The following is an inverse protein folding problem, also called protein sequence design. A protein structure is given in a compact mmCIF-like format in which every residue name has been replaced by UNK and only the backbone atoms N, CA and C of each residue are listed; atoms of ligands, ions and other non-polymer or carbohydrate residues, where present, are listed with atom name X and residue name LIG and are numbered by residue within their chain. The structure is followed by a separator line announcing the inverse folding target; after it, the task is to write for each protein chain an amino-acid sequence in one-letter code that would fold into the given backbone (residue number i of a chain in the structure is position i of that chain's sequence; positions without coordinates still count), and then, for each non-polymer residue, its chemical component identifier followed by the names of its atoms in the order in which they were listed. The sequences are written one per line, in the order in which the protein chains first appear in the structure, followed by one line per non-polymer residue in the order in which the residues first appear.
data_IF_039892768047
#
_entry.id   IF_039892768047
#
_cell.length_a   1.000
_cell.length_b   1.000
_cell.length_c   1.000
_cell.angle_alpha   90.00
_cell.angle_beta   90.00
_cell.angle_gamma   90.00
#
_symmetry.space_group_name_H-M   'P 1'
#
loop_
_entity.id
_entity.type
_entity.pdbx_description
1 polymer ?
#
# COMPACT_ATOMS: atom_id res chain seq x y z
N UNK A 1 11.39 -36.69 -23.02
CA UNK A 1 11.65 -35.24 -22.15
C UNK A 1 10.63 -34.30 -22.39
N UNK A 2 9.74 -33.93 -22.34
CA UNK A 2 9.27 -32.25 -22.74
C UNK A 2 10.04 -31.27 -21.78
N UNK A 3 11.13 -30.62 -22.42
CA UNK A 3 12.18 -29.55 -21.41
C UNK A 3 10.65 -28.82 -21.36
N UNK A 4 10.21 -28.55 -19.53
CA UNK A 4 9.72 -27.60 -19.63
C UNK A 4 10.46 -25.93 -19.48
N UNK A 5 9.82 -25.07 -20.83
CA UNK A 5 10.52 -24.15 -20.92
C UNK A 5 9.93 -23.05 -20.10
N UNK A 6 10.58 -22.32 -19.81
CA UNK A 6 9.80 -21.37 -18.53
C UNK A 6 8.79 -20.85 -19.21
N UNK A 7 7.58 -20.53 -18.21
CA UNK A 7 6.46 -20.05 -18.83
C UNK A 7 6.36 -18.52 -19.25
N UNK A 8 7.04 -17.48 -18.90
CA UNK A 8 7.48 -16.30 -19.46
C UNK A 8 9.12 -16.28 -19.49
N UNK A 9 9.21 -15.83 -20.72
CA UNK A 9 10.52 -15.24 -20.79
C UNK A 9 11.58 -14.45 -19.96
N UNK A 10 10.83 -13.91 -18.63
CA UNK A 10 11.23 -13.23 -17.44
C UNK A 10 11.69 -14.73 -16.40
N UNK A 11 10.85 -15.51 -16.05
CA UNK A 11 11.02 -16.83 -15.28
C UNK A 11 12.00 -17.60 -16.24
N UNK A 12 12.97 -17.33 -17.10
CA UNK A 12 13.91 -18.01 -17.14
C UNK A 12 15.25 -17.35 -16.53
N UNK A 13 14.81 -15.79 -15.87
CA UNK A 13 16.10 -15.01 -15.37
C UNK A 13 16.30 -15.21 -13.67
N UNK A 14 15.33 -16.51 -13.23
CA UNK A 14 15.58 -16.25 -12.04
C UNK A 14 16.86 -16.54 -11.51
N UNK A 15 18.15 -16.91 -11.78
CA UNK A 15 19.32 -16.80 -11.16
C UNK A 15 19.74 -15.35 -10.99
N UNK A 16 19.49 -14.68 -11.74
CA UNK A 16 20.34 -13.26 -11.50
C UNK A 16 19.58 -12.62 -10.11
N UNK A 17 18.40 -12.94 -10.29
CA UNK A 17 17.61 -12.52 -9.15
C UNK A 17 18.12 -13.09 -8.17
N UNK A 18 18.26 -14.96 -7.65
CA UNK A 18 19.17 -15.34 -6.48
C UNK A 18 20.39 -14.82 -6.68
N UNK A 19 21.39 -14.20 -7.75
CA UNK A 19 22.50 -13.93 -7.32
C UNK A 19 22.68 -12.52 -6.87
N UNK A 20 21.57 -11.56 -7.07
CA UNK A 20 21.58 -10.36 -6.93
C UNK A 20 21.23 -10.37 -4.72
N UNK A 21 20.49 -11.07 -4.63
CA UNK A 21 19.69 -11.56 -3.25
C UNK A 21 21.29 -12.10 -2.51
N UNK A 22 21.91 -13.25 -2.75
CA UNK A 22 23.58 -13.32 -2.04
C UNK A 22 24.01 -12.02 -1.95
N UNK A 23 24.59 -11.23 -2.87
CA UNK A 23 25.20 -10.32 -3.06
C UNK A 23 24.68 -9.24 -2.31
N UNK A 24 23.55 -8.60 -2.11
CA UNK A 24 22.87 -7.50 -1.33
C UNK A 24 22.30 -8.17 -0.10
N UNK A 25 21.82 -9.65 -0.15
CA UNK A 25 21.00 -9.46 1.06
C UNK A 25 19.31 -9.02 0.85
N UNK A 26 18.87 -8.61 -0.22
CA UNK A 26 17.98 -7.71 -0.10
C UNK A 26 16.67 -8.50 -1.60
N UNK A 27 15.40 -8.73 -1.19
CA UNK A 27 14.77 -9.46 -2.49
C UNK A 27 14.34 -8.16 -3.47
N UNK A 28 14.02 -6.80 -3.05
CA UNK A 28 13.54 -6.00 -3.49
C UNK A 28 14.29 -4.46 -3.24
N UNK A 29 13.88 -3.44 -3.56
CA UNK A 29 15.00 -2.49 -3.49
C UNK A 29 16.21 -2.55 -3.35
N UNK A 30 17.06 -3.00 -4.40
CA UNK A 30 18.13 -2.89 -4.49
C UNK A 30 19.24 -1.42 -4.63
N UNK A 31 18.47 -0.70 -4.49
CA UNK A 31 18.78 0.73 -4.42
C UNK A 31 19.16 1.47 -3.00
N UNK A 32 19.05 0.41 -2.07
CA UNK A 32 18.98 0.73 -0.56
C UNK A 32 20.62 0.08 -0.18
N UNK A 33 21.24 0.63 0.97
CA UNK A 33 22.32 0.23 1.29
C UNK A 33 21.95 -1.12 2.61
N UNK A 34 22.65 -1.82 2.78
CA UNK A 34 22.82 -2.79 3.75
C UNK A 34 22.12 -4.61 3.47
N UNK A 35 21.97 -5.29 4.68
CA UNK A 35 20.92 -6.20 4.43
C UNK A 35 19.80 -6.16 5.07
N UNK A 36 19.03 -6.83 4.30
CA UNK A 36 17.96 -6.85 4.75
C UNK A 36 17.40 -8.69 5.42
N UNK A 37 17.88 -9.35 4.51
CA UNK A 37 17.81 -10.85 4.56
C UNK A 37 19.21 -11.33 5.12
N UNK A 38 19.25 -12.29 6.34
CA UNK A 38 20.52 -12.82 7.01
C UNK A 38 21.36 -13.38 5.95
N UNK A 39 22.64 -13.26 6.04
CA UNK A 39 23.51 -13.91 4.85
C UNK A 39 23.16 -15.28 4.60
N UNK A 40 22.82 -16.44 5.07
CA UNK A 40 22.08 -17.43 4.89
C UNK A 40 21.61 -17.64 4.15
N UNK A 41 20.61 -16.64 3.61
CA UNK A 41 19.47 -16.99 2.74
C UNK A 41 19.60 -16.36 1.46
N UNK A 42 19.69 -17.13 0.64
CA UNK A 42 20.38 -17.23 -0.82
C UNK A 42 19.75 -17.24 -1.97
N UNK A 43 18.41 -17.64 -1.71
CA UNK A 43 17.33 -17.47 -2.84
C UNK A 43 15.91 -17.06 -2.29
N UNK A 44 14.73 -16.72 -3.67
CA UNK A 44 13.40 -16.07 -3.19
C UNK A 44 12.70 -16.96 -2.44
N UNK A 45 13.16 -18.57 -2.98
CA UNK A 45 12.46 -19.67 -2.37
C UNK A 45 12.71 -19.41 -0.51
N UNK A 46 14.47 -19.46 -0.49
CA UNK A 46 15.12 -19.68 1.02
C UNK A 46 14.21 -18.45 1.71
N UNK A 47 14.01 -16.95 1.08
CA UNK A 47 13.90 -15.86 2.01
C UNK A 47 11.97 -16.18 2.14
N UNK A 48 10.70 -17.02 1.22
CA UNK A 48 9.51 -17.11 1.84
C UNK A 48 9.65 -18.45 2.85
N UNK A 49 10.39 -19.48 3.09
CA UNK A 49 10.69 -20.09 4.06
C UNK A 49 10.89 -19.72 5.52
N UNK A 50 12.27 -18.66 5.13
CA UNK A 50 12.89 -18.04 6.33
C UNK A 50 11.85 -17.36 7.26
N UNK A 51 10.90 -16.21 6.38
CA UNK A 51 10.35 -15.41 6.83
C UNK A 51 8.96 -16.06 7.90
N UNK A 52 8.84 -17.23 6.94
CA UNK A 52 7.26 -18.16 7.45
C UNK A 52 8.02 -18.84 8.45
N UNK A 53 9.05 -19.17 9.13
CA UNK A 53 9.88 -19.51 10.01
C UNK A 53 9.80 -18.99 11.36
N UNK A 54 10.28 -17.70 11.10
CA UNK A 54 9.78 -16.74 11.80
C UNK A 54 8.84 -16.12 12.34
N UNK A 55 7.69 -15.71 11.50
CA UNK A 55 6.45 -16.29 11.77
C UNK A 55 5.79 -16.80 12.37
N UNK A 56 6.05 -18.03 12.16
CA UNK A 56 5.41 -19.03 12.86
C UNK A 56 5.68 -18.76 14.20
N UNK A 57 7.31 -18.59 14.63
CA UNK A 57 7.59 -18.33 16.14
C UNK A 57 6.90 -17.15 17.25
N UNK A 58 6.77 -16.36 16.05
CA UNK A 58 6.31 -14.71 16.26
C UNK A 58 4.92 -15.64 16.89
N UNK A 59 4.25 -16.35 15.96
CA UNK A 59 2.56 -16.49 16.80
C UNK A 59 2.87 -17.73 17.51
N UNK A 60 3.49 -18.30 17.86
CA UNK A 60 3.95 -18.99 18.87
C UNK A 60 3.85 -18.38 20.23
N UNK A 61 4.50 -17.40 20.67
CA UNK A 61 5.34 -16.73 21.04
C UNK A 61 3.77 -15.96 21.62
N UNK A 62 3.16 -15.01 20.26
CA UNK A 62 1.74 -14.60 21.13
C UNK A 62 0.92 -15.23 21.55
N UNK A 63 0.39 -16.33 21.05
CA UNK A 63 -0.50 -17.40 21.98
C UNK A 63 0.04 -17.91 23.52
N UNK A 64 1.16 -17.62 23.36
CA UNK A 64 2.05 -18.26 24.69
C UNK A 64 2.19 -16.61 25.84
N UNK A 65 1.84 -16.10 24.94
CA UNK A 65 1.86 -14.47 25.87
C UNK A 65 0.74 -14.19 26.51
N UNK A 66 -0.44 -14.46 25.60
CA UNK A 66 -1.89 -14.57 25.49
C UNK A 66 -2.43 -15.33 26.51
N UNK A 67 -1.92 -16.77 26.59
CA UNK A 67 -2.06 -17.66 27.79
C UNK A 67 -1.94 -17.43 28.71
N UNK A 68 -1.02 -16.38 29.05
CA UNK A 68 -0.32 -16.55 30.66
C UNK A 68 -0.94 -14.88 30.58
N UNK A 69 -1.51 -14.18 30.19
CA UNK A 69 -2.48 -12.98 30.38
C UNK A 69 -1.64 -11.90 30.22
N UNK A 70 -0.74 -11.60 29.07
CA UNK A 70 0.16 -10.50 28.76
C UNK A 70 -0.34 -10.09 27.37
N UNK A 71 -1.65 -9.51 26.89
CA UNK A 71 -1.90 -9.37 26.27
C UNK A 71 -1.59 -7.84 25.33
N UNK A 72 -0.51 -7.76 25.73
CA UNK A 72 0.13 -6.53 25.28
C UNK A 72 1.20 -7.07 24.25
N UNK A 73 2.14 -8.00 24.65
CA UNK A 73 2.89 -8.51 24.33
C UNK A 73 2.30 -9.81 22.73
N UNK A 74 1.40 -10.19 23.24
CA UNK A 74 0.59 -11.12 22.32
C UNK A 74 0.30 -9.95 20.89
N UNK A 75 -0.38 -8.57 21.50
CA UNK A 75 -0.88 -8.07 20.39
C UNK A 75 -0.23 -7.54 19.66
N UNK A 76 1.24 -7.18 20.24
CA UNK A 76 2.44 -6.84 19.11
C UNK A 76 3.10 -8.07 18.49
N UNK A 77 3.12 -9.58 18.81
CA UNK A 77 3.64 -10.30 18.72
C UNK A 77 3.02 -10.80 17.23
N UNK A 78 1.39 -10.81 17.45
CA UNK A 78 0.62 -11.13 16.34
C UNK A 78 0.58 -10.36 15.07
N UNK A 79 0.85 -9.35 15.44
CA UNK A 79 0.90 -7.82 13.91
C UNK A 79 2.59 -8.40 13.45
N UNK A 80 3.36 -8.42 14.25
CA UNK A 80 4.28 -9.24 13.91
C UNK A 80 4.30 -10.42 12.98
N UNK A 81 4.20 -11.25 13.29
CA UNK A 81 3.39 -12.81 13.17
C UNK A 81 2.63 -12.73 11.09
N UNK A 82 1.63 -11.79 11.39
CA UNK A 82 0.82 -11.12 10.49
C UNK A 82 1.81 -10.62 9.28
N UNK A 83 2.62 -9.75 9.44
CA UNK A 83 3.56 -9.09 8.79
C UNK A 83 4.29 -10.19 8.05
N UNK A 84 4.73 -10.98 8.74
CA UNK A 84 5.95 -11.62 8.11
C UNK A 84 5.30 -12.73 7.24
N UNK A 85 4.23 -13.55 7.93
CA UNK A 85 3.52 -14.00 6.57
C UNK A 85 2.81 -13.08 5.65
N UNK A 86 2.71 -11.74 5.66
CA UNK A 86 2.30 -11.27 4.18
C UNK A 86 3.73 -11.17 3.44
N UNK A 87 4.44 -10.69 4.13
CA UNK A 87 6.27 -10.44 3.08
C UNK A 87 6.81 -11.77 2.72
N UNK A 88 6.30 -12.95 3.70
CA UNK A 88 7.04 -14.15 2.97
C UNK A 88 5.61 -14.57 1.81
N UNK A 89 4.98 -14.46 1.53
CA UNK A 89 3.78 -14.76 0.26
C UNK A 89 4.48 -13.93 -1.00
N UNK A 90 5.09 -12.96 -0.76
CA UNK A 90 5.84 -11.81 -2.01
C UNK A 90 6.42 -12.98 -2.35
N UNK A 91 7.46 -13.63 -1.55
CA UNK A 91 8.54 -13.97 -2.29
C UNK A 91 8.32 -15.33 -2.24
N UNK A 92 6.85 -16.12 -2.90
CA UNK A 92 6.86 -17.64 -3.23
C UNK A 92 6.78 -17.78 -4.47
N UNK A 93 7.74 -18.96 -5.15
CA UNK A 93 7.51 -19.53 -6.64
C UNK A 93 7.14 -20.92 -6.49
N UNK A 94 5.96 -21.11 -7.31
CA UNK A 94 5.62 -20.16 -8.30
C UNK A 94 4.36 -18.86 -7.15
N UNK A 95 4.40 -17.75 -7.93
CA UNK A 95 3.68 -16.43 -7.22
C UNK A 95 2.29 -16.91 -6.51
N UNK A 96 1.74 -17.25 -7.19
CA UNK A 96 0.29 -18.18 -7.14
C UNK A 96 0.33 -19.63 -6.95
N UNK A 97 0.37 -20.19 -5.45
CA UNK A 97 -0.11 -21.48 -5.13
C UNK A 97 -0.76 -21.58 -4.28
N UNK A 98 -1.06 -22.80 -3.34
CA UNK A 98 -1.41 -23.30 -2.00
C UNK A 98 -0.27 -23.13 -1.13
N UNK A 99 0.56 -23.10 -1.55
CA UNK A 99 1.95 -22.75 -0.15
C UNK A 99 1.50 -21.02 0.35
N UNK A 100 1.60 -20.19 -0.91
CA UNK A 100 0.87 -18.92 -0.77
C UNK A 100 0.11 -18.62 0.15
N UNK A 101 -1.37 -19.34 -0.33
CA UNK A 101 -2.34 -19.12 -0.14
C UNK A 101 -2.52 -19.59 1.43
N UNK A 102 -2.06 -20.64 1.83
CA UNK A 102 -1.38 -21.24 3.19
C UNK A 102 -1.06 -20.20 3.84
N UNK A 103 0.11 -19.15 3.78
CA UNK A 103 0.47 -18.11 4.33
C UNK A 103 -0.12 -17.26 4.68
N UNK A 104 -1.04 -16.90 3.45
CA UNK A 104 -2.52 -16.01 3.25
C UNK A 104 -3.47 -16.19 4.95
N UNK A 105 -3.54 -17.55 4.63
CA UNK A 105 -4.63 -18.07 6.24
C UNK A 105 -4.19 -17.81 7.45
N UNK A 106 -2.54 -17.81 7.67
CA UNK A 106 -1.72 -17.69 8.33
C UNK A 106 -1.74 -16.21 8.85
N UNK A 107 -1.44 -15.48 7.98
CA UNK A 107 -1.89 -13.71 8.19
C UNK A 107 -2.94 -13.86 8.57
N UNK A 108 -4.03 -14.17 7.88
CA UNK A 108 -5.46 -13.80 8.78
C UNK A 108 -5.82 -13.71 9.87
N UNK A 109 -5.34 -15.17 10.36
CA UNK A 109 -5.79 -15.91 11.70
C UNK A 109 -5.22 -15.00 12.55
N UNK A 110 -3.47 -14.78 12.37
CA UNK A 110 -3.25 -13.21 13.27
C UNK A 110 -3.48 -12.31 13.29
N UNK A 111 -3.97 -11.70 12.13
CA UNK A 111 -4.79 -10.30 11.99
C UNK A 111 -5.96 -10.73 12.89
N UNK A 112 -6.77 -11.35 13.08
CA UNK A 112 -7.94 -11.57 13.19
C UNK A 112 -7.75 -11.76 14.95
N UNK A 113 -6.61 -12.46 15.43
CA UNK A 113 -6.29 -12.64 16.89
C UNK A 113 -6.21 -10.87 17.76
N UNK A 114 -5.58 -10.21 16.54
CA UNK A 114 -4.94 -9.14 16.80
C UNK A 114 -5.62 -8.08 17.09
N UNK A 115 -7.39 -8.01 16.33
CA UNK A 115 -7.82 -7.09 15.73
C UNK A 115 -9.17 -7.30 17.47
N UNK A 116 -9.12 -8.98 18.07
CA UNK A 116 -9.68 -9.05 19.26
C UNK A 116 -9.09 -8.60 20.22
N UNK A 117 -7.78 -8.09 20.32
CA UNK A 117 -6.61 -7.46 21.21
C UNK A 117 -6.13 -5.87 20.69
N UNK A 118 -6.98 -5.90 20.17
CA UNK A 118 -6.76 -4.09 19.51
C UNK A 118 -7.38 -3.16 20.56
N UNK A 119 -6.89 -1.76 21.06
CA UNK A 119 -7.64 -0.63 21.72
C UNK A 119 -8.76 -0.28 20.98
N UNK A 120 -8.64 -0.35 20.01
CA UNK A 120 -10.01 0.10 19.39
C UNK A 120 -10.71 -0.60 18.46
N UNK A 121 -11.75 -0.83 18.05
CA UNK A 121 -12.76 -1.61 17.21
C UNK A 121 -12.29 -1.30 15.71
N UNK A 122 -11.88 -2.95 15.17
CA UNK A 122 -11.72 -3.16 14.01
C UNK A 122 -12.79 -4.21 13.58
N UNK A 123 -13.23 -3.88 12.50
CA UNK A 123 -14.50 -4.75 12.27
C UNK A 123 -13.82 -5.27 10.62
N UNK A 124 -14.07 -6.72 10.38
CA UNK A 124 -13.96 -6.81 9.03
C UNK A 124 -15.34 -6.43 7.78
N UNK A 125 -15.44 -6.13 6.83
CA UNK A 125 -16.45 -6.00 6.49
C UNK A 125 -16.29 -5.82 5.05
N UNK A 126 -17.62 -6.47 4.71
CA UNK A 126 -17.73 -6.73 2.46
C UNK A 126 -18.74 -5.51 2.27
N UNK A 127 -17.88 -4.78 1.24
CA UNK A 127 -18.37 -3.66 0.40
C UNK A 127 -19.48 -4.23 -1.04
N UNK A 128 -20.13 -3.47 -1.09
CA UNK A 128 -21.59 -4.64 -2.27
C UNK A 128 -20.45 -3.53 -3.51
N UNK A 129 -20.13 -4.34 -4.70
CA UNK A 129 -19.93 -3.73 -5.68
C UNK A 129 -20.47 -4.30 -6.78
N UNK A 130 -20.22 -3.54 -8.10
CA UNK A 130 -20.59 -4.47 -9.49
C UNK A 130 -19.20 -5.32 -9.45
N UNK A 131 -18.08 -5.30 -9.58
CA UNK A 131 -16.86 -6.23 -9.27
C UNK A 131 -17.02 -7.39 -8.66
N UNK A 132 -18.23 -7.38 -7.39
CA UNK A 132 -17.90 -8.66 -6.55
C UNK A 132 -17.72 -7.59 -5.30
N UNK A 133 -18.22 -8.08 -4.02
CA UNK A 133 -17.61 -7.91 -2.15
C UNK A 133 -16.28 -7.81 -2.53
N UNK A 134 -16.13 -5.76 -1.91
CA UNK A 134 -14.92 -5.93 -1.58
C UNK A 134 -14.59 -5.63 -0.90
N UNK A 135 -13.40 -6.86 0.03
CA UNK A 135 -13.11 -7.05 1.46
C UNK A 135 -12.45 -6.00 2.28
N UNK A 136 -12.87 -5.49 3.06
CA UNK A 136 -12.56 -3.97 4.02
C UNK A 136 -12.15 -4.62 5.52
N UNK A 137 -11.36 -3.64 5.66
CA UNK A 137 -11.08 -3.76 7.14
C UNK A 137 -11.03 -2.37 7.82
N UNK A 138 -12.48 -2.36 8.60
CA UNK A 138 -13.27 -0.49 9.27
C UNK A 138 -12.43 -0.52 10.30
N UNK A 139 -11.82 0.25 10.67
CA UNK A 139 -11.17 0.90 11.95
C UNK A 139 -11.88 2.14 12.02
N UNK A 140 -12.88 1.60 13.38
CA UNK A 140 -13.59 2.55 13.99
C UNK A 140 -13.41 3.35 15.04
N UNK A 141 -13.54 4.97 14.51
CA UNK A 141 -12.81 5.88 15.86
C UNK A 141 -14.30 5.95 16.48
N UNK A 142 -14.07 6.12 18.48
CA UNK A 142 -15.00 6.30 18.99
C UNK A 142 -15.31 6.99 19.57
N UNK A 143 -16.39 7.55 18.57
CA UNK A 143 -17.22 8.68 19.11
C UNK A 143 -18.58 8.77 19.05
N UNK A 144 -19.16 10.15 20.18
CA UNK A 144 -20.83 10.07 19.60
C UNK A 144 -21.21 11.36 18.72
N UNK A 145 -19.94 12.00 18.10
CA UNK A 145 -20.48 13.06 16.97
C UNK A 145 -19.73 12.24 16.10
N UNK A 146 -20.50 12.99 14.74
CA UNK A 146 -19.54 12.29 13.34
C UNK A 146 -18.15 12.81 13.20
N UNK A 147 -17.59 11.76 12.87
CA UNK A 147 -16.40 12.29 12.84
C UNK A 147 -15.82 11.64 10.94
N UNK A 148 -14.59 12.67 10.90
CA UNK A 148 -13.89 12.38 9.33
C UNK A 148 -13.73 10.57 8.70
N UNK A 149 -13.43 10.73 7.79
CA UNK A 149 -13.26 9.48 7.38
C UNK A 149 -12.19 9.45 6.31
N UNK A 150 -11.68 7.97 6.23
CA UNK A 150 -10.42 7.92 5.00
C UNK A 150 -10.79 6.19 4.39
N UNK A 151 -10.70 6.11 3.32
CA UNK A 151 -10.66 5.33 2.27
C UNK A 151 -8.85 5.36 2.33
N UNK A 152 -8.68 3.98 2.50
CA UNK A 152 -7.12 3.67 2.36
C UNK A 152 -6.86 2.31 1.14
N UNK A 153 -6.40 2.94 0.54
CA UNK A 153 -6.31 1.88 -0.78
C UNK A 153 -4.67 1.63 -0.85
N UNK A 154 -4.06 -0.09 -0.70
CA UNK A 154 -2.74 -0.35 -0.27
C UNK A 154 -1.78 -0.16 -1.90
N UNK A 155 -0.58 -0.78 -1.70
CA UNK A 155 0.23 -1.04 -2.49
C UNK A 155 -0.12 -1.90 -3.38
N UNK A 156 0.71 -2.49 -4.40
CA UNK A 156 0.55 -3.80 -5.35
C UNK A 156 1.36 -4.87 -4.28
N UNK A 157 2.29 -5.05 -3.41
CA UNK A 157 2.64 -5.98 -2.25
C UNK A 157 1.85 -5.67 -1.14
N UNK A 158 0.80 -5.13 -1.30
CA UNK A 158 0.04 -5.10 0.23
C UNK A 158 -1.25 -5.63 0.09
N UNK A 159 -1.99 -5.64 1.28
CA UNK A 159 -2.92 -6.54 1.46
C UNK A 159 -3.47 -5.23 2.82
N UNK A 160 -5.09 -5.29 2.68
CA UNK A 160 -5.65 -4.48 4.18
C UNK A 160 -5.53 -4.69 5.58
N UNK A 161 -4.63 -5.58 6.10
CA UNK A 161 -3.92 -6.50 6.83
C UNK A 161 -2.78 -5.48 7.16
N UNK A 162 -2.12 -5.24 6.24
CA UNK A 162 -0.59 -4.68 5.92
C UNK A 162 -0.74 -3.38 6.86
N UNK A 163 -1.67 -2.72 6.26
CA UNK A 163 -1.15 -1.25 6.40
C UNK A 163 -2.84 -0.66 6.13
N UNK A 164 -3.08 0.79 6.91
CA UNK A 164 -2.21 1.02 8.10
C UNK A 164 -2.43 0.48 9.60
N UNK A 165 -0.83 0.41 10.36
CA UNK A 165 -0.89 -0.69 10.99
C UNK A 165 -1.96 -0.40 12.10
N UNK A 166 -2.42 -1.86 12.68
CA UNK A 166 -3.44 -1.44 13.16
C UNK A 166 -2.81 -0.94 15.13
N UNK A 167 -1.69 -0.93 14.86
CA UNK A 167 -1.12 -0.88 16.55
C UNK A 167 -0.60 0.46 16.55
N UNK A 168 -1.06 1.21 15.32
CA UNK A 168 0.26 2.78 15.65
C UNK A 168 -0.50 3.60 14.29
N UNK A 169 -2.79 3.52 14.10
CA UNK A 169 -2.90 3.70 12.52
C UNK A 169 -2.83 5.34 12.59
N UNK A 170 -2.33 5.56 12.29
CA UNK A 170 -1.71 7.62 11.86
C UNK A 170 -3.18 8.29 12.01
N UNK A 171 -3.96 7.76 11.07
CA UNK A 171 -5.33 8.66 11.07
C UNK A 171 -6.46 8.19 11.90
N UNK A 172 -6.31 6.93 12.49
CA UNK A 172 -7.32 7.04 13.57
C UNK A 172 -6.68 7.50 15.03
N UNK A 173 -5.62 7.83 14.69
CA UNK A 173 -4.88 8.63 16.47
C UNK A 173 -5.36 10.32 16.14
N UNK A 174 -5.77 10.37 14.87
CA UNK A 174 -6.14 11.82 14.89
C UNK A 174 -7.60 12.10 14.54
N UNK A 175 -7.83 10.98 15.32
CA UNK A 175 -9.49 11.24 15.17
C UNK A 175 -10.62 10.48 13.95
N UNK A 176 -10.30 9.90 13.17
CA UNK A 176 -10.48 9.82 12.06
C UNK A 176 -11.32 8.04 11.60
N UNK A 177 -12.00 7.81 10.80
CA UNK A 177 -12.31 6.59 11.01
C UNK A 177 -11.62 6.33 9.68
N UNK A 178 -10.89 4.27 9.67
CA UNK A 178 -10.44 4.31 8.42
C UNK A 178 -10.56 2.53 7.80
N UNK A 179 -10.71 2.81 6.68
CA UNK A 179 -11.61 1.63 5.58
C UNK A 179 -10.23 1.44 4.84
N UNK A 180 -9.36 0.65 5.15
CA UNK A 180 -8.49 -0.10 4.38
C UNK A 180 -9.14 -1.29 3.31
N UNK A 181 -9.19 -1.00 2.33
CA UNK A 181 -9.68 -2.16 1.20
C UNK A 181 -8.58 -3.42 0.36
N UNK A 182 -9.18 -4.56 0.28
CA UNK A 182 -8.26 -4.96 -0.97
C UNK A 182 -9.18 -4.90 -2.49
N UNK A 183 -8.32 -4.06 -2.91
CA UNK A 183 -8.86 -3.77 -4.30
C UNK A 183 -8.78 -5.15 -5.03
N UNK A 184 -8.49 -4.97 -6.66
CA UNK A 184 -8.77 -5.57 -7.80
C UNK A 184 -7.39 -6.36 -7.27
N UNK A 185 -7.00 -7.67 -8.04
CA UNK A 185 -5.71 -8.08 -7.72
C UNK A 185 -5.00 -8.08 -6.41
N UNK A 186 -5.61 -8.12 -5.71
CA UNK A 186 -5.00 -7.94 -3.68
C UNK A 186 -5.49 -8.40 -3.01
N UNK A 187 -4.71 -9.06 -1.91
CA UNK A 187 -5.49 -9.79 -0.94
C UNK A 187 -6.55 -11.07 -1.60
N UNK A 188 -7.72 -10.93 -0.58
CA UNK A 188 -9.16 -11.55 -1.15
C UNK A 188 -9.63 -11.38 -2.78
N UNK A 189 -9.32 -10.52 -3.07
CA UNK A 189 -10.19 -10.24 -4.50
C UNK A 189 -8.47 -10.69 -5.34
N UNK A 190 -7.92 -11.06 -5.15
CA UNK A 190 -6.77 -12.00 -5.97
C UNK A 190 -6.73 -13.27 -5.71
N UNK A 191 -7.39 -13.69 -4.22
CA UNK A 191 -7.99 -14.73 -4.00
C UNK A 191 -8.98 -15.89 -4.94
N UNK A 192 -10.11 -14.87 -5.12
CA UNK A 192 -11.55 -15.08 -5.91
C UNK A 192 -11.47 -14.93 -7.24
N UNK A 193 -10.33 -14.57 -7.81
CA UNK A 193 -9.88 -14.15 -9.22
C UNK A 193 -10.51 -12.88 -9.73
N UNK A 194 -10.62 -11.82 -8.76
CA UNK A 194 -11.11 -10.60 -9.13
C UNK A 194 -9.62 -9.93 -9.47
N UNK A 195 -9.23 -9.89 -11.22
CA UNK A 195 -8.09 -9.49 -11.23
C UNK A 195 -7.91 -7.28 -11.70
N UNK A 196 -6.88 -6.79 -11.36
CA UNK A 196 -6.92 -5.71 -11.85
C UNK A 196 -7.45 -5.70 -13.58
N UNK A 197 -8.15 -4.98 -13.47
CA UNK A 197 -7.75 -3.71 -14.96
C UNK A 197 -7.40 -2.18 -14.71
N UNK A 198 -8.03 -1.38 -15.93
CA UNK A 198 -7.72 -0.31 -15.95
C UNK A 198 -8.47 0.22 -14.84
N UNK A 199 -10.00 -0.23 -14.93
CA UNK A 199 -10.70 0.92 -13.67
C UNK A 199 -10.99 0.46 -13.17
N UNK A 200 -11.55 -0.84 -12.70
CA UNK A 200 -12.20 -1.38 -12.06
C UNK A 200 -11.72 -0.99 -10.23
N UNK A 201 -10.40 -0.59 -9.79
CA UNK A 201 -10.02 0.06 -8.67
C UNK A 201 -10.94 1.33 -8.03
N UNK A 202 -11.75 1.95 -9.31
CA UNK A 202 -12.49 3.35 -8.56
C UNK A 202 -13.66 2.22 -8.42
N UNK A 203 -14.55 1.46 -9.34
CA UNK A 203 -15.42 0.87 -8.73
C UNK A 203 -15.19 0.86 -7.39
N UNK A 204 -13.92 -0.24 -6.88
CA UNK A 204 -13.65 -0.73 -5.17
C UNK A 204 -13.87 1.07 -4.95
N UNK A 205 -13.00 1.71 -4.79
CA UNK A 205 -13.08 2.74 -3.66
C UNK A 205 -14.40 3.55 -4.21
N UNK A 206 -15.24 3.51 -4.94
CA UNK A 206 -16.36 4.50 -4.96
C UNK A 206 -17.54 3.09 -3.49
N UNK A 207 -17.38 1.95 -4.11
CA UNK A 207 -18.27 0.97 -3.01
C UNK A 207 -17.79 1.74 -1.52
N UNK A 208 -16.25 1.65 -1.46
CA UNK A 208 -15.91 2.06 0.16
C UNK A 208 -16.25 3.20 0.53
N UNK A 209 -16.13 4.49 -0.32
CA UNK A 209 -16.96 6.15 -0.26
C UNK A 209 -18.63 5.53 -0.03
N UNK A 210 -19.36 4.93 -0.45
CA UNK A 210 -20.64 4.75 -0.52
C UNK A 210 -20.97 3.93 0.99
N UNK A 211 -20.00 3.05 1.28
CA UNK A 211 -19.88 2.10 2.84
C UNK A 211 -19.99 3.30 4.16
N UNK A 212 -18.86 4.11 4.16
CA UNK A 212 -18.48 5.03 4.73
C UNK A 212 -19.65 6.22 5.04
N UNK A 213 -20.20 6.65 3.96
CA UNK A 213 -21.74 7.87 3.82
C UNK A 213 -22.61 7.12 4.47
N UNK A 214 -22.81 5.82 4.59
CA UNK A 214 -23.96 5.37 5.53
C UNK A 214 -24.03 5.19 6.47
N UNK A 215 -22.75 5.34 7.11
CA UNK A 215 -22.39 5.11 8.59
C UNK A 215 -22.66 6.46 9.20
N UNK A 216 -23.59 6.71 10.38
CA UNK A 216 -24.09 7.26 11.01
C UNK A 216 -22.98 8.09 12.27
N UNK A 217 -21.77 7.50 12.22
CA UNK A 217 -20.92 8.28 13.21
C UNK A 217 -19.56 8.68 12.03
N UNK A 218 -19.56 8.82 10.61
CA UNK A 218 -18.84 9.12 9.51
C UNK A 218 -19.51 10.57 9.07
N UNK A 219 -19.30 11.85 9.04
CA UNK A 219 -19.36 12.94 8.54
C UNK A 219 -19.01 12.87 6.90
N UNK A 220 -20.20 12.73 5.80
CA UNK A 220 -20.02 11.94 4.44
C UNK A 220 -19.48 13.31 3.50
N UNK A 221 -19.67 14.76 4.34
CA UNK A 221 -18.31 15.56 3.57
C UNK A 221 -16.70 15.41 3.93
N UNK A 222 -16.97 14.92 4.80
CA UNK A 222 -15.13 14.82 5.13
C UNK A 222 -14.61 13.06 5.17
N UNK A 223 -15.18 12.65 4.42
CA UNK A 223 -14.53 11.30 3.49
C UNK A 223 -13.26 11.58 2.54
N UNK A 224 -12.30 11.46 3.12
CA UNK A 224 -11.19 11.44 2.36
C UNK A 224 -10.63 9.95 1.40
N UNK A 225 -9.41 10.17 1.02
CA UNK A 225 -8.91 9.09 0.15
C UNK A 225 -7.59 8.83 0.32
N UNK A 226 -6.96 8.10 0.59
CA UNK A 226 -5.31 7.89 0.77
C UNK A 226 -4.86 6.86 0.15
N UNK A 227 -3.77 6.49 -0.88
CA UNK A 227 -2.55 5.64 -1.50
C UNK A 227 -1.59 5.80 -1.18
N UNK A 228 -0.95 4.27 -1.04
CA UNK A 228 0.39 4.44 -0.64
C UNK A 228 1.00 3.62 -2.07
N UNK A 229 2.18 3.53 -2.56
CA UNK A 229 2.59 2.85 -3.72
C UNK A 229 1.88 2.89 -4.27
N UNK A 230 1.85 1.60 -5.18
CA UNK A 230 0.63 1.83 -6.46
C UNK A 230 -0.88 1.90 -5.49
N UNK A 231 -1.06 2.35 -4.84
CA UNK A 231 -2.22 2.65 -4.11
C UNK A 231 -2.08 4.14 -4.46
N UNK A 232 -0.95 5.41 -4.81
CA UNK A 232 -1.05 6.59 -4.46
C UNK A 232 -2.05 6.79 -6.39
N UNK A 233 -1.46 5.44 -7.17
CA UNK A 233 -2.05 5.78 -8.87
C UNK A 233 -3.67 5.63 -8.45
N UNK A 234 -3.91 4.73 -7.50
CA UNK A 234 -5.63 4.39 -7.91
C UNK A 234 -6.06 5.05 -7.21
N UNK A 235 -6.06 5.67 -6.18
CA UNK A 235 -6.79 7.17 -5.23
C UNK A 235 -6.83 8.14 -5.90
N UNK A 236 -5.83 8.55 -7.27
CA UNK A 236 -5.68 9.40 -7.72
C UNK A 236 -6.81 9.50 -8.87
N UNK A 237 -6.70 8.35 -9.49
CA UNK A 237 -8.02 8.10 -10.19
C UNK A 237 -9.50 7.63 -9.77
N UNK A 238 -9.54 7.23 -9.09
CA UNK A 238 -10.64 7.10 -7.74
C UNK A 238 -11.10 8.65 -7.68
N UNK A 239 -10.49 9.37 -7.15
CA UNK A 239 -10.45 10.95 -6.58
C UNK A 239 -11.04 12.01 -7.72
N UNK A 240 -10.32 11.38 -9.03
CA UNK A 240 -11.01 12.14 -10.53
C UNK A 240 -11.93 11.50 -11.19
N UNK A 241 -12.42 10.37 -10.49
CA UNK A 241 -13.93 10.02 -11.39
C UNK A 241 -15.17 9.93 -10.01
N UNK A 242 -14.41 10.29 -8.88
CA UNK A 242 -15.83 10.01 -7.38
C UNK A 242 -15.38 11.75 -6.58
N UNK A 243 -15.90 12.42 -7.54
CA UNK A 243 -15.70 14.27 -7.18
C UNK A 243 -16.32 14.41 -5.45
N UNK A 244 -16.79 13.80 -4.97
CA UNK A 244 -17.33 13.62 -3.40
C UNK A 244 -15.99 13.39 -2.48
N UNK A 245 -15.34 13.00 -2.75
CA UNK A 245 -13.89 12.72 -2.02
C UNK A 245 -13.27 13.81 -1.67
N UNK A 246 -13.99 14.25 -0.62
CA UNK A 246 -13.12 15.88 0.62
C UNK A 246 -11.71 15.97 0.40
N UNK A 247 -10.84 14.86 0.18
CA UNK A 247 -9.52 15.11 0.27
C UNK A 247 -8.67 14.04 -0.32
N UNK A 248 -7.42 14.18 -0.85
CA UNK A 248 -6.69 12.85 -1.86
C UNK A 248 -5.17 13.26 -0.77
N UNK A 249 -4.53 11.92 -0.22
CA UNK A 249 -3.05 12.15 -0.47
C UNK A 249 -2.99 11.08 -0.72
N UNK A 250 -1.39 11.21 -0.87
CA UNK A 250 -0.42 9.84 -1.51
C UNK A 250 1.00 9.73 -0.61
N UNK A 251 1.76 8.76 -0.50
CA UNK A 251 2.73 8.86 -0.37
C UNK A 251 3.49 7.11 -1.12
N UNK A 252 4.88 7.52 -0.80
CA UNK A 252 5.61 6.37 -1.38
C UNK A 252 5.44 6.00 -2.81
N UNK A 253 5.65 7.26 -3.87
CA UNK A 253 5.32 7.23 -5.09
C UNK A 253 4.85 6.82 -6.06
N UNK A 254 3.44 6.44 -6.87
CA UNK A 254 3.74 5.58 -7.87
C UNK A 254 2.45 6.85 -8.88
N UNK A 255 3.26 7.98 -9.32
CA UNK A 255 2.35 8.90 -9.93
C UNK A 255 2.93 8.76 -11.28
N UNK A 256 2.32 7.82 -12.30
CA UNK A 256 2.22 7.73 -13.78
C UNK A 256 2.07 8.71 -14.42
N UNK A 257 3.03 9.74 -15.39
CA UNK A 257 2.15 10.81 -15.99
C UNK A 257 1.50 9.94 -17.21
N UNK A 258 2.79 9.56 -18.16
CA UNK A 258 2.49 9.12 -19.72
C UNK A 258 2.68 7.49 -19.56
N UNK A 259 3.73 6.92 -19.13
CA UNK A 259 3.74 5.85 -19.15
C UNK A 259 4.12 4.79 -18.18
N UNK A 260 3.77 3.71 -17.96
CA UNK A 260 3.99 2.55 -16.75
C UNK A 260 5.55 2.23 -16.99
N UNK A 261 6.73 2.28 -17.04
CA UNK A 261 7.94 2.31 -17.32
C UNK A 261 8.72 1.29 -16.36
N UNK A 262 8.09 1.20 -15.11
CA UNK A 262 8.55 0.15 -13.87
C UNK A 262 8.66 -1.07 -13.95
N UNK A 263 7.61 -2.05 -14.82
CA UNK A 263 8.07 -3.52 -15.19
C UNK A 263 9.00 -3.24 -15.70
N UNK A 264 9.96 -2.62 -16.77
CA UNK A 264 11.15 -2.94 -17.90
C UNK A 264 12.37 -2.49 -16.62
N UNK A 265 12.04 -1.56 -15.50
CA UNK A 265 13.17 -0.85 -14.88
C UNK A 265 13.41 -1.58 -13.95
N UNK A 266 12.71 -1.74 -12.89
CA UNK A 266 12.81 -2.33 -11.73
C UNK A 266 13.06 -3.68 -11.79
N UNK A 267 13.12 -4.55 -10.68
CA UNK A 267 13.46 -5.40 -10.27
C UNK A 267 12.32 -6.55 -11.27
N UNK A 268 12.30 -7.61 -11.72
CA UNK A 268 12.24 -8.58 -12.38
C UNK A 268 10.68 -9.04 -11.52
N UNK A 269 10.83 -9.21 -10.58
CA UNK A 269 9.49 -9.66 -9.16
C UNK A 269 8.61 -8.64 -9.34
N UNK A 270 8.29 -7.37 -9.87
CA UNK A 270 7.36 -6.88 -9.35
C UNK A 270 6.49 -6.99 -11.18
N UNK A 271 6.71 -6.99 -11.94
CA UNK A 271 6.53 -7.61 -13.62
C UNK A 271 5.51 -8.63 -13.32
N UNK A 272 6.55 -9.42 -12.55
CA UNK A 272 5.96 -11.12 -12.41
C UNK A 272 4.69 -11.17 -11.42
N UNK A 273 4.81 -10.45 -10.20
CA UNK A 273 3.96 -10.27 -9.69
C UNK A 273 2.29 -9.15 -10.00
N UNK A 274 2.64 -8.50 -10.55
CA UNK A 274 1.53 -7.35 -11.54
C UNK A 274 0.84 -8.10 -12.27
N UNK A 275 1.18 -9.19 -12.74
CA UNK A 275 0.80 -10.06 -14.20
C UNK A 275 0.12 -10.81 -13.62
N UNK A 276 0.38 -11.58 -12.45
CA UNK A 276 -0.62 -12.44 -11.58
C UNK A 276 -2.06 -11.52 -11.07
N UNK A 277 -1.55 -10.07 -10.30
CA UNK A 277 -2.88 -9.58 -10.22
C UNK A 277 -3.45 -9.07 -11.60
N UNK A 278 -3.16 -8.87 -12.59
CA UNK A 278 -3.89 -8.82 -13.29
C UNK A 278 -4.51 -10.18 -14.58
N UNK A 279 -4.31 -11.06 -13.82
CA UNK A 279 -4.31 -12.30 -14.39
C UNK A 279 -4.23 -12.77 -15.92
N UNK A 280 -2.87 -12.30 -16.51
CA UNK A 280 -2.06 -12.58 -17.06
C UNK A 280 -0.79 -13.43 -17.46
N UNK A 281 -0.60 -14.06 -18.28
CA UNK A 281 0.72 -15.05 -18.52
C UNK A 281 1.92 -14.37 -19.73
N UNK A 282 1.04 -13.42 -20.43
CA UNK A 282 1.78 -13.08 -21.27
C UNK A 282 2.11 -11.83 -21.12
N UNK A 283 3.57 -11.51 -21.25
CA UNK A 283 4.64 -10.61 -21.14
C UNK A 283 3.74 -9.14 -22.15
N UNK A 284 3.43 -9.42 -23.23
CA UNK A 284 2.84 -8.97 -24.64
C UNK A 284 1.86 -8.46 -24.30
N UNK A 285 0.35 -8.79 -23.69
CA UNK A 285 -0.73 -8.64 -23.15
C UNK A 285 -0.33 -7.62 -21.97
N UNK A 286 0.26 -7.83 -21.06
CA UNK A 286 0.42 -7.04 -19.85
C UNK A 286 0.93 -5.64 -20.28
N UNK A 287 2.17 -5.77 -21.38
CA UNK A 287 2.87 -4.69 -21.76
C UNK A 287 1.59 -3.44 -22.57
N UNK A 288 0.83 -4.33 -23.14
CA UNK A 288 -0.47 -3.55 -23.77
C UNK A 288 -1.40 -2.88 -22.88
N UNK A 289 -1.43 -3.81 -21.81
CA UNK A 289 -2.42 -3.55 -20.56
C UNK A 289 -1.72 -1.63 -19.87
N UNK A 290 -0.53 -2.15 -19.98
CA UNK A 290 0.07 -0.86 -18.97
C UNK A 290 0.36 0.43 -20.07
N UNK A 291 -0.12 0.56 -21.51
CA UNK A 291 -0.11 1.24 -22.04
C UNK A 291 -1.22 2.51 -21.32
N UNK A 292 -2.32 1.99 -21.24
CA UNK A 292 -3.48 2.61 -20.27
C UNK A 292 -3.28 3.08 -18.96
N UNK A 293 -2.33 2.93 -18.18
CA UNK A 293 -1.99 3.41 -17.31
C UNK A 293 -0.99 4.78 -17.14
N UNK A 294 -1.77 5.74 -17.20
CA UNK A 294 -1.79 7.12 -17.11
C UNK A 294 -2.54 7.67 -16.18
N UNK A 295 -1.75 8.94 -15.10
CA UNK A 295 -3.17 10.20 -14.89
C UNK A 295 -3.12 10.82 -15.51
N UNK A 296 -2.11 11.79 -16.71
CA UNK A 296 -2.99 12.65 -17.57
C UNK A 296 -4.04 12.62 -18.02
N UNK A 297 -5.09 11.46 -18.37
CA UNK A 297 -6.28 11.91 -18.43
C UNK A 297 -7.31 12.51 -17.22
N UNK A 298 -6.83 11.51 -15.99
CA UNK A 298 -7.60 12.23 -14.90
C UNK A 298 -7.30 13.52 -13.72
N UNK A 299 -5.88 13.58 -13.59
CA UNK A 299 -5.46 14.51 -12.89
C UNK A 299 -6.20 15.77 -13.15
N UNK A 300 -6.48 16.06 -14.25
CA UNK A 300 -7.12 17.43 -13.93
C UNK A 300 -8.44 17.75 -13.31
N UNK A 301 -9.46 16.55 -13.41
CA UNK A 301 -10.40 16.07 -13.10
C UNK A 301 -10.78 16.21 -11.50
N UNK A 302 -9.75 15.68 -10.63
CA UNK A 302 -9.53 15.63 -9.29
C UNK A 302 -9.70 17.31 -8.81
N UNK A 303 -10.83 17.78 -7.84
CA UNK A 303 -11.39 18.84 -7.73
C UNK A 303 -11.00 18.97 -5.54
N UNK A 304 -10.69 17.91 -5.31
CA UNK A 304 -10.67 17.95 -3.78
C UNK A 304 -8.91 18.42 -3.31
N UNK A 305 -8.49 18.74 -2.37
CA UNK A 305 -7.21 19.49 -2.12
C UNK A 305 -6.36 18.01 -1.97
N UNK A 306 -5.49 17.82 -2.47
CA UNK A 306 -4.54 16.89 -3.07
C UNK A 306 -2.79 17.12 -2.26
N UNK A 307 -2.39 16.03 -1.41
CA UNK A 307 -0.95 15.96 -1.07
C UNK A 307 -0.06 14.88 -1.90
N UNK A 308 0.48 15.23 -2.37
CA UNK A 308 1.26 14.39 -3.16
C UNK A 308 2.68 14.24 -2.34
N UNK A 309 3.22 12.95 -2.12
CA UNK A 309 4.98 13.07 -1.38
C UNK A 309 5.61 11.92 -2.05
N UNK A 310 6.87 12.32 -2.17
CA UNK A 310 7.79 11.21 -3.14
C UNK A 310 9.18 11.68 -2.45
N UNK A 311 9.96 10.43 -3.11
CA UNK A 311 11.53 10.45 -2.53
C UNK A 311 12.09 11.05 -3.82
N UNK A 312 13.26 11.73 -3.35
CA UNK A 312 13.67 12.80 -4.86
C UNK A 312 14.45 11.83 -5.85
N UNK A 313 15.01 10.37 -5.40
CA UNK A 313 15.66 9.54 -6.25
C UNK A 313 14.64 8.20 -6.55
N UNK A 314 13.23 8.48 -6.45
CA UNK A 314 12.55 7.20 -6.23
C UNK A 314 12.75 6.36 -7.70
N UNK A 315 13.29 5.27 -7.70
CA UNK A 315 13.77 4.81 -9.63
C UNK A 315 12.00 4.15 -10.00
N UNK A 316 11.28 4.18 -9.06
CA UNK A 316 9.66 3.40 -9.41
C UNK A 316 8.40 4.94 -9.68
N UNK A 317 8.96 5.87 -9.02
CA UNK A 317 8.28 6.88 -9.90
C UNK A 317 9.30 8.19 -9.88
N UNK A 318 10.16 8.42 -11.04
CA UNK A 318 10.69 9.78 -11.37
C UNK A 318 9.94 11.16 -10.72
N UNK A 319 10.67 12.01 -10.27
CA UNK A 319 10.70 12.99 -9.61
C UNK A 319 9.62 14.08 -11.43
N UNK A 320 10.00 13.71 -12.18
CA UNK A 320 9.44 14.29 -13.26
C UNK A 320 8.09 14.02 -13.55
N UNK A 321 7.75 13.03 -13.16
CA UNK A 321 6.50 12.44 -13.72
C UNK A 321 5.29 12.70 -12.42
N UNK A 322 5.78 12.86 -11.10
CA UNK A 322 5.48 14.04 -10.01
C UNK A 322 5.20 15.18 -10.32
N UNK A 323 6.19 16.02 -10.89
CA UNK A 323 5.92 17.08 -10.97
C UNK A 323 5.26 17.47 -12.17
N UNK A 324 5.11 16.94 -13.56
CA UNK A 324 3.89 16.65 -14.69
C UNK A 324 2.41 16.93 -13.58
N UNK A 325 2.68 15.92 -12.81
CA UNK A 325 0.73 15.98 -12.16
C UNK A 325 0.66 16.58 -11.40
N UNK A 326 1.70 17.20 -10.59
CA UNK A 326 1.44 18.50 -9.78
C UNK A 326 1.07 19.75 -10.64
N UNK A 327 2.02 19.88 -11.76
CA UNK A 327 1.90 21.41 -12.39
C UNK A 327 0.44 20.69 -13.17
N UNK A 328 -0.27 19.70 -13.48
CA UNK A 328 -1.88 19.96 -14.25
C UNK A 328 -3.34 19.62 -12.66
N UNK A 329 -2.48 19.34 -11.71
CA UNK A 329 -3.44 19.29 -10.77
C UNK A 329 -3.95 20.84 -10.71
N UNK A 330 -5.56 20.98 -10.74
CA UNK A 330 -6.28 22.26 -10.95
C UNK A 330 -6.89 22.53 -9.26
N UNK A 331 -6.92 21.42 -8.28
CA UNK A 331 -7.57 21.84 -7.09
C UNK A 331 -6.04 22.35 -6.06
N UNK A 332 -6.40 22.40 -5.14
CA UNK A 332 -5.07 23.31 -3.40
C UNK A 332 -4.68 21.83 -3.73
N UNK A 333 -3.22 21.81 -3.76
CA UNK A 333 -2.48 21.29 -3.92
C UNK A 333 -1.06 20.91 -2.86
N UNK A 334 -0.49 20.38 -2.73
CA UNK A 334 0.50 20.13 -1.99
C UNK A 334 1.34 19.02 -2.52
N UNK A 335 2.93 19.38 -2.25
CA UNK A 335 3.68 18.39 -2.93
C UNK A 335 5.11 17.96 -1.89
N UNK A 336 5.55 16.97 -1.39
CA UNK A 336 6.70 17.01 -0.62
C UNK A 336 7.49 16.01 -1.41
N UNK A 337 8.82 16.53 -1.12
CA UNK A 337 10.01 16.10 -2.09
C UNK A 337 11.10 15.68 -1.07
N UNK A 338 11.17 14.47 -0.62
CA UNK A 338 12.66 14.05 0.39
C UNK A 338 13.72 13.94 -0.32
N UNK A 339 14.64 14.87 0.22
CA UNK A 339 16.02 14.80 -0.15
C UNK A 339 16.74 13.39 -0.33
N UNK A 340 17.26 13.09 -1.09
CA UNK A 340 18.54 11.52 -1.42
C UNK A 340 17.42 10.44 -0.78
N UNK A 341 15.91 10.74 -0.89
CA UNK A 341 15.28 9.38 -0.73
C UNK A 341 14.57 8.78 -1.80
N UNK A 342 14.29 6.86 -1.88
CA UNK A 342 14.11 5.89 -2.11
C UNK A 342 12.66 6.31 -2.69
N UNK A 343 12.33 4.74 -3.08
CA UNK A 343 10.76 4.55 -3.16
C UNK A 343 10.39 4.39 -1.79
N UNK A 344 10.87 3.72 -0.72
CA UNK A 344 10.46 3.94 0.76
C UNK A 344 10.89 4.91 1.66
N UNK A 345 9.80 6.36 1.18
CA UNK A 345 9.88 7.12 2.61
C UNK A 345 9.00 6.87 3.50
N UNK A 346 9.43 5.38 4.21
CA UNK A 346 8.26 5.26 5.28
C UNK A 346 8.52 5.70 6.28
N UNK A 347 9.88 6.11 6.74
CA UNK A 347 10.43 6.24 7.98
C UNK A 347 11.99 6.98 7.11
N UNK A 348 12.10 8.22 6.12
CA UNK A 348 13.02 8.70 5.91
C UNK A 348 13.50 9.42 6.84
N UNK A 349 14.91 9.50 6.47
CA UNK A 349 16.01 10.48 7.53
C UNK A 349 15.69 11.87 7.88
N UNK A 350 15.19 12.69 7.01
CA UNK A 350 14.41 13.76 7.54
C UNK A 350 13.56 13.82 8.42
N UNK A 351 12.58 12.65 8.50
CA UNK A 351 11.88 12.77 10.09
C UNK A 351 12.76 12.05 11.25
N UNK A 352 13.93 11.72 11.24
CA UNK A 352 14.35 11.16 11.99
C UNK A 352 13.73 9.74 12.68
N UNK A 353 13.51 9.27 11.05
CA UNK A 353 13.13 7.57 11.37
C UNK A 353 11.53 7.73 11.41
N UNK A 354 11.05 8.56 11.84
CA UNK A 354 9.45 8.39 11.86
C UNK A 354 8.48 8.15 11.20
N UNK A 355 7.48 7.70 11.06
CA UNK A 355 6.68 7.32 10.12
C UNK A 355 5.95 8.67 8.75
N UNK A 356 6.42 8.70 7.88
CA UNK A 356 5.72 9.89 7.22
C UNK A 356 4.14 10.27 6.81
N UNK A 357 3.81 8.57 7.57
CA UNK A 357 2.55 8.96 7.63
C UNK A 357 1.34 9.27 8.47
N UNK A 358 2.27 9.83 9.68
CA UNK A 358 2.19 10.60 10.74
C UNK A 358 1.63 11.92 9.96
N UNK A 359 2.21 12.77 9.59
CA UNK A 359 2.42 13.65 9.04
C UNK A 359 1.41 13.76 7.40
N UNK A 360 1.13 13.09 6.75
CA UNK A 360 0.04 12.88 6.01
C UNK A 360 -1.28 12.72 6.21
N UNK A 361 -1.47 11.80 7.38
CA UNK A 361 -2.26 12.03 8.27
C UNK A 361 -3.08 13.43 9.10
N UNK A 362 -1.79 14.05 9.74
CA UNK A 362 -2.10 14.80 10.00
C UNK A 362 -2.57 16.34 9.15
N UNK A 363 -1.93 16.64 7.84
CA UNK A 363 -2.72 17.16 6.56
C UNK A 363 -3.81 16.80 6.01
N UNK A 364 -3.89 15.33 5.91
CA UNK A 364 -4.97 15.09 5.92
C UNK A 364 -6.55 15.57 6.67
N UNK A 365 -6.06 15.25 8.07
CA UNK A 365 -7.37 15.99 8.99
C UNK A 365 -7.40 17.49 9.19
N UNK A 366 -5.99 18.24 8.66
CA UNK A 366 -6.36 19.92 8.04
C UNK A 366 -7.20 20.01 6.85
N UNK A 367 -6.87 19.08 5.40
CA UNK A 367 -7.71 19.19 4.57
C UNK A 367 -9.17 18.62 4.88
N UNK A 368 -9.96 18.16 5.48
CA UNK A 368 -11.10 17.22 5.91
C UNK A 368 -11.81 18.90 6.91
N UNK A 369 -11.01 19.35 7.68
CA UNK A 369 -11.79 20.14 8.78
C UNK A 369 -11.73 21.63 7.71
N UNK A 370 -11.26 21.98 6.32
CA UNK A 370 -11.46 23.10 6.23
C UNK A 370 -10.49 24.04 6.19
N UNK A 371 -9.24 23.60 6.68
CA UNK A 371 -8.38 24.43 7.57
C UNK A 371 -7.08 24.74 6.32
N UNK A 372 -7.39 24.50 5.45
CA UNK A 372 -6.14 24.76 4.35
C UNK A 372 -6.65 26.11 3.04
N UNK A 373 -6.00 27.07 3.16
CA UNK A 373 -6.44 28.14 2.00
C UNK A 373 -7.12 27.63 0.99
N UNK A 374 -7.88 28.43 0.32
CA UNK A 374 -8.65 28.43 -1.12
C UNK A 374 -7.80 28.22 -2.41
N UNK A 375 -6.62 29.21 -1.79
CA UNK A 375 -5.51 29.01 -2.96
C UNK A 375 -4.44 28.76 -2.51
N UNK A 376 -3.95 27.21 -2.14
CA UNK A 376 -3.32 26.62 -1.40
C UNK A 376 -2.80 25.62 -2.81
N UNK A 377 -1.74 26.37 -2.71
CA UNK A 377 -0.28 25.57 -3.77
C UNK A 377 1.29 25.65 -3.32
N UNK A 378 1.37 24.80 -2.81
CA UNK A 378 2.99 24.18 -1.91
C UNK A 378 3.59 23.34 -2.24
N UNK A 379 4.79 23.66 -2.94
CA UNK A 379 6.21 22.43 -2.91
C UNK A 379 7.00 22.75 -1.74
N UNK A 380 7.36 21.73 -0.46
CA UNK A 380 8.24 21.13 0.32
C UNK A 380 9.29 20.38 -0.29
N UNK A 381 10.95 20.83 0.03
CA UNK A 381 11.88 20.40 -0.41
C UNK A 381 12.28 19.46 1.40
N UNK A 382 11.94 18.61 1.77
CA UNK A 382 12.31 18.00 3.10
C UNK A 382 13.80 17.86 2.94
N UNK A 383 15.00 18.61 3.43
CA UNK A 383 15.94 18.08 3.35
C UNK A 383 16.49 17.44 5.39
N UNK A 384 17.50 16.59 5.24
CA UNK A 384 18.00 16.25 6.30
C UNK A 384 19.01 17.63 7.78
N UNK A 385 18.72 18.62 7.08
CA UNK A 385 18.73 19.31 8.08
C UNK A 385 18.45 19.07 9.73
N UNK A 386 17.37 18.70 9.65
CA UNK A 386 16.70 18.67 11.01
C UNK A 386 15.73 19.72 11.22
N UNK A 387 14.90 20.37 9.78
CA UNK A 387 13.99 21.41 9.52
C UNK A 387 12.36 20.38 9.55
N UNK A 388 12.94 19.34 8.99
CA UNK A 388 11.72 18.24 8.79
C UNK A 388 10.46 19.24 8.01
N UNK A 389 9.27 18.75 8.54
CA UNK A 389 8.07 19.55 7.77
C UNK A 389 7.93 20.16 8.12
N UNK A 390 8.68 21.14 8.97
CA UNK A 390 7.81 22.73 9.58
C UNK A 390 9.03 23.69 8.51
N UNK A 391 10.30 23.65 8.45
CA UNK A 391 11.21 24.50 8.40
C UNK A 391 11.29 24.94 6.41
#
# INVERSE_FOLDING_TARGET
MSINKPVRARDGQQWIYDYLMRTTGRAIHFEIDGRQLPSPVKSIKMAAKYLSKKAEKAKKLASLSKSNGDLISARILYRKASEMFREAQHFTVPIISDYRWGLYEKCLSCTEELHKLSEYKIQKVYLESEIGPIPALWHIFDTEVEAPAVVFIPGMDNTKENYPNPLENEFHMRGMHVLAIDGPGQGEMLREGVYVTQDNHIIAAKAAYEFLAKQKTVDEKKIGICGRSFGTFWSMRAAAAEPRFAALAGAVACYFWDNLNIFDEAPIRFKQIFMEMAGTHSEEQFDLMCQDFSLKPDVEKISCPTLMATGEFDPLSPLEDADAIFSKLNAPKEMWVFEDEFHPIRTPEALSGHSVFHYIAHWMRQALDGNLPSKYEKRRYISKNGDGMFG
#
